data_IF_040840565579
#
_entry.id   IF_040840565579
#
_cell.length_a   1.000
_cell.length_b   1.000
_cell.length_c   1.000
_cell.angle_alpha   90.00
_cell.angle_beta   90.00
_cell.angle_gamma   90.00
#
_symmetry.space_group_name_H-M   'P 1'
#
loop_
_entity.id
_entity.type
_entity.pdbx_description
1 polymer ?
#
# COMPACT_ATOMS: atom_id res chain seq x y z
N UNK A 1 -66.14 95.62 44.69
CA UNK A 1 -66.41 94.22 44.48
C UNK A 1 -66.38 93.55 43.47
N UNK A 2 -64.88 92.94 43.20
CA UNK A 2 -64.76 92.12 42.03
C UNK A 2 -62.72 91.85 42.28
N UNK A 3 -62.68 91.13 43.69
CA UNK A 3 -61.49 90.08 43.25
C UNK A 3 -61.23 88.52 43.34
N UNK A 4 -60.54 88.64 41.71
CA UNK A 4 -60.09 87.23 41.79
C UNK A 4 -60.79 85.53 41.84
N UNK A 5 -61.16 85.14 40.60
CA UNK A 5 -60.73 83.63 40.38
C UNK A 5 -60.36 83.43 39.63
N UNK A 6 -59.02 83.60 39.46
CA UNK A 6 -58.37 82.98 37.74
C UNK A 6 -57.47 82.47 37.99
N UNK A 7 -57.09 81.58 39.72
CA UNK A 7 -55.64 80.93 39.46
C UNK A 7 -56.18 79.35 39.77
N UNK A 8 -57.71 78.95 39.73
CA UNK A 8 -57.50 77.31 39.62
C UNK A 8 -57.69 76.39 38.35
N UNK A 9 -58.09 77.22 37.92
CA UNK A 9 -57.69 76.46 36.18
C UNK A 9 -56.69 76.33 35.52
N UNK A 10 -55.80 77.51 35.85
CA UNK A 10 -54.63 77.15 35.52
C UNK A 10 -53.46 76.07 36.19
N UNK A 11 -53.72 75.97 37.51
CA UNK A 11 -52.83 74.89 38.22
C UNK A 11 -53.44 73.64 37.95
N UNK A 12 -54.65 73.06 37.92
CA UNK A 12 -55.56 71.97 37.36
C UNK A 12 -55.34 71.77 35.72
N UNK A 13 -54.97 72.49 34.85
CA UNK A 13 -54.24 72.18 33.81
C UNK A 13 -52.78 71.73 33.60
N UNK A 14 -52.14 72.43 34.38
CA UNK A 14 -50.64 72.10 34.85
C UNK A 14 -50.25 70.28 35.27
N UNK A 15 -51.24 70.49 36.72
CA UNK A 15 -51.29 69.20 37.17
C UNK A 15 -51.72 68.00 36.05
N UNK A 16 -53.03 68.18 34.95
CA UNK A 16 -53.08 67.24 34.18
C UNK A 16 -51.70 67.21 33.12
N UNK A 17 -51.12 68.08 33.02
CA UNK A 17 -49.98 67.83 31.83
C UNK A 17 -48.72 66.79 32.61
N UNK A 18 -48.98 67.13 33.57
CA UNK A 18 -47.71 66.35 34.54
C UNK A 18 -48.27 65.09 34.78
N UNK A 19 -49.59 64.90 35.16
CA UNK A 19 -50.02 63.08 34.82
C UNK A 19 -49.51 62.28 33.74
N UNK A 20 -50.57 63.05 32.45
CA UNK A 20 -49.79 62.69 31.38
C UNK A 20 -48.56 62.62 31.09
N UNK A 21 -47.27 63.22 31.43
CA UNK A 21 -46.06 62.92 31.57
C UNK A 21 -45.49 61.76 31.91
N UNK A 22 -46.24 61.65 33.22
CA UNK A 22 -45.84 59.96 34.38
C UNK A 22 -46.26 59.08 33.40
N UNK A 23 -47.97 59.02 33.48
CA UNK A 23 -48.25 58.29 32.54
C UNK A 23 -47.44 57.26 30.99
N UNK A 24 -46.53 58.39 30.56
CA UNK A 24 -45.66 58.06 29.33
C UNK A 24 -44.58 57.46 30.22
N UNK A 25 -43.72 57.86 31.14
CA UNK A 25 -42.56 57.69 32.14
C UNK A 25 -42.82 56.36 31.80
N UNK A 26 -44.07 56.00 32.92
CA UNK A 26 -44.31 54.64 33.66
C UNK A 26 -43.98 53.56 32.26
N UNK A 27 -45.08 54.28 31.29
CA UNK A 27 -44.75 52.81 30.26
C UNK A 27 -43.38 52.34 29.23
N UNK A 28 -42.88 53.81 29.34
CA UNK A 28 -41.48 53.45 28.77
C UNK A 28 -40.26 52.57 29.74
N UNK A 29 -40.47 52.97 31.42
CA UNK A 29 -39.70 52.06 32.44
C UNK A 29 -40.69 50.76 32.23
N UNK A 30 -41.71 50.21 31.85
CA UNK A 30 -42.45 49.04 31.51
C UNK A 30 -41.78 48.60 30.63
N UNK A 31 -41.78 48.93 28.69
CA UNK A 31 -41.23 48.79 27.86
C UNK A 31 -39.30 48.29 28.49
N UNK A 32 -38.82 48.64 29.22
CA UNK A 32 -37.30 48.85 29.55
C UNK A 32 -37.05 47.58 30.13
N UNK A 33 -38.11 47.59 31.08
CA UNK A 33 -37.95 46.65 31.94
C UNK A 33 -38.12 45.00 31.36
N UNK A 34 -38.83 45.21 30.63
CA UNK A 34 -39.25 44.16 29.65
C UNK A 34 -38.35 43.53 28.68
N UNK A 35 -37.70 44.57 27.91
CA UNK A 35 -36.44 44.48 27.22
C UNK A 35 -35.04 43.98 28.29
N UNK A 36 -35.33 44.37 29.15
CA UNK A 36 -34.37 44.01 30.13
C UNK A 36 -34.12 42.34 30.72
N UNK A 37 -35.53 42.11 31.27
CA UNK A 37 -36.05 40.68 31.40
C UNK A 37 -35.41 39.84 30.21
N UNK A 38 -35.81 40.14 28.75
CA UNK A 38 -35.59 39.02 27.72
C UNK A 38 -34.04 39.38 27.73
N UNK A 39 -33.61 40.45 27.49
CA UNK A 39 -31.84 40.48 27.46
C UNK A 39 -30.99 39.09 28.86
N UNK A 40 -31.66 39.05 30.00
CA UNK A 40 -30.95 38.56 30.97
C UNK A 40 -31.29 37.01 30.50
N UNK A 41 -32.25 36.86 29.36
CA UNK A 41 -32.57 35.52 29.55
C UNK A 41 -31.53 35.24 28.61
N UNK A 42 -31.79 35.41 27.22
CA UNK A 42 -31.07 35.57 26.13
C UNK A 42 -29.55 35.42 26.43
N UNK A 43 -28.69 36.16 27.28
CA UNK A 43 -27.35 35.93 28.10
C UNK A 43 -27.38 34.61 29.03
N UNK A 44 -28.60 34.18 29.19
CA UNK A 44 -28.49 32.92 30.05
C UNK A 44 -28.18 31.83 28.66
N UNK A 45 -28.67 31.89 27.66
CA UNK A 45 -29.13 30.71 26.61
C UNK A 45 -27.21 31.06 26.29
N UNK A 46 -26.95 32.01 25.74
CA UNK A 46 -25.04 32.45 25.19
C UNK A 46 -24.29 31.72 26.10
N UNK A 47 -24.78 32.02 27.39
CA UNK A 47 -23.74 31.16 28.31
C UNK A 47 -23.35 29.58 28.20
N UNK A 48 -24.32 29.06 27.79
CA UNK A 48 -24.97 27.68 28.02
C UNK A 48 -24.05 27.10 26.80
N UNK A 49 -24.47 28.17 25.36
CA UNK A 49 -23.91 27.86 23.85
C UNK A 49 -22.98 27.72 24.00
N UNK A 50 -21.96 28.76 24.78
CA UNK A 50 -20.91 29.12 24.90
C UNK A 50 -19.70 27.43 25.50
N UNK A 51 -20.32 27.20 26.76
CA UNK A 51 -20.11 26.54 27.17
C UNK A 51 -19.94 24.89 26.28
N UNK A 52 -20.81 24.74 25.71
CA UNK A 52 -20.88 23.31 24.83
C UNK A 52 -20.27 23.65 23.72
N UNK A 53 -20.22 24.97 23.02
CA UNK A 53 -18.87 25.11 21.71
C UNK A 53 -17.69 24.63 22.64
N UNK A 54 -17.16 25.01 23.80
CA UNK A 54 -16.15 24.80 24.54
C UNK A 54 -15.73 23.35 24.92
N UNK A 55 -16.77 22.56 25.25
CA UNK A 55 -16.39 21.24 25.37
C UNK A 55 -16.48 20.61 23.86
N UNK A 56 -16.91 20.71 22.86
CA UNK A 56 -16.97 20.68 21.97
C UNK A 56 -15.24 20.69 21.13
N UNK A 57 -14.98 22.37 21.11
CA UNK A 57 -13.73 22.21 20.79
C UNK A 57 -12.56 21.14 21.67
N UNK A 58 -12.90 21.21 22.87
CA UNK A 58 -12.09 20.40 23.78
C UNK A 58 -11.99 19.28 22.79
N UNK A 59 -12.62 18.18 23.35
CA UNK A 59 -13.02 16.91 22.27
C UNK A 59 -12.18 16.91 21.07
N UNK A 60 -12.52 18.00 20.49
CA UNK A 60 -11.87 17.93 18.81
C UNK A 60 -10.45 18.14 18.95
N UNK A 61 -10.29 18.56 19.69
CA UNK A 61 -8.60 19.11 19.89
C UNK A 61 -7.91 17.85 20.10
N UNK A 62 -8.77 16.85 21.42
CA UNK A 62 -8.37 15.41 21.47
C UNK A 62 -7.85 14.49 20.12
N UNK A 63 -8.74 14.82 19.71
CA UNK A 63 -9.42 13.80 18.54
C UNK A 63 -7.99 13.84 17.28
N UNK A 64 -7.68 15.32 17.11
CA UNK A 64 -6.67 15.43 16.49
C UNK A 64 -5.44 15.67 17.12
N UNK A 65 -4.86 15.76 18.01
CA UNK A 65 -4.29 14.92 18.58
C UNK A 65 -3.78 13.19 18.41
N UNK A 66 -4.70 12.95 18.79
CA UNK A 66 -4.89 10.99 18.61
C UNK A 66 -4.77 10.72 16.95
N UNK A 67 -5.33 11.51 16.23
CA UNK A 67 -5.17 11.49 14.69
C UNK A 67 -3.59 11.53 14.56
N UNK A 68 -2.61 12.92 14.73
CA UNK A 68 -0.96 13.43 14.53
C UNK A 68 -0.54 11.99 15.21
N UNK A 69 -0.33 11.77 16.22
CA UNK A 69 0.30 10.51 16.74
C UNK A 69 -0.06 9.43 15.54
N UNK A 70 -1.10 9.07 15.51
CA UNK A 70 -1.31 7.56 14.14
C UNK A 70 -0.48 8.08 13.26
N UNK A 71 -0.51 8.99 12.62
CA UNK A 71 0.19 9.26 10.98
C UNK A 71 1.76 9.29 11.51
N UNK A 72 2.27 9.79 12.87
CA UNK A 72 3.58 9.69 12.61
C UNK A 72 4.31 8.62 13.07
N UNK A 73 2.85 7.83 13.74
CA UNK A 73 3.50 6.34 13.72
C UNK A 73 3.49 5.88 12.72
N UNK A 74 2.53 5.58 11.42
CA UNK A 74 2.08 5.29 10.13
C UNK A 74 3.46 5.74 9.19
N UNK A 75 3.54 6.93 9.34
CA UNK A 75 4.99 7.33 8.43
C UNK A 75 6.38 6.60 9.18
N UNK A 76 6.32 6.60 10.19
CA UNK A 76 7.59 5.64 10.62
C UNK A 76 7.43 4.08 10.40
N UNK A 77 6.24 3.51 10.00
CA UNK A 77 5.84 1.86 9.14
C UNK A 77 6.73 2.28 7.96
N UNK A 78 6.04 3.17 7.35
CA UNK A 78 6.15 3.60 5.89
C UNK A 78 7.90 3.42 5.14
N UNK A 79 8.44 4.25 6.71
CA UNK A 79 10.07 3.88 6.07
C UNK A 79 10.40 2.84 6.41
N UNK A 80 10.21 1.91 7.44
CA UNK A 80 10.47 0.73 7.57
C UNK A 80 10.02 -0.49 6.46
N UNK A 81 8.90 -0.36 5.77
CA UNK A 81 8.55 -1.08 4.84
C UNK A 81 9.71 -0.61 3.16
N UNK A 82 9.77 0.09 2.91
CA UNK A 82 10.17 0.89 2.22
C UNK A 82 12.08 0.62 2.27
N UNK A 83 12.44 0.82 3.13
CA UNK A 83 13.83 -0.14 3.57
C UNK A 83 13.94 -1.59 3.54
N UNK A 84 12.87 -2.29 4.32
CA UNK A 84 12.75 -3.69 3.57
C UNK A 84 12.20 -4.27 2.34
N UNK A 85 11.67 -3.81 1.45
CA UNK A 85 11.68 -3.68 0.07
C UNK A 85 13.10 -3.33 -0.78
N UNK A 86 13.63 -2.50 -0.50
CA UNK A 86 14.83 -1.38 -1.00
C UNK A 86 15.98 -2.90 -0.91
N UNK A 87 15.90 -3.49 0.42
CA UNK A 87 16.92 -4.59 0.46
C UNK A 87 16.41 -6.20 -0.57
N UNK A 88 14.79 -5.93 -0.17
CA UNK A 88 14.84 -7.37 -0.82
C UNK A 88 15.39 -7.36 -2.05
N UNK A 89 14.80 -6.21 -2.79
CA UNK A 89 15.12 -6.30 -4.25
C UNK A 89 16.73 -6.52 -4.38
N UNK A 90 17.82 -5.71 -3.62
CA UNK A 90 18.71 -5.80 -3.65
C UNK A 90 19.58 -7.38 -3.40
N UNK A 91 18.66 -8.46 -2.78
CA UNK A 91 18.76 -9.79 -2.47
C UNK A 91 18.45 -10.01 -3.26
N UNK A 92 17.64 -10.21 -4.02
CA UNK A 92 17.18 -10.33 -5.68
C UNK A 92 17.95 -10.28 -6.75
N UNK A 93 17.78 -9.28 -6.87
CA UNK A 93 19.51 -9.02 -7.52
C UNK A 93 20.73 -9.87 -7.55
N UNK A 94 21.18 -9.55 -6.80
CA UNK A 94 22.13 -10.57 -5.97
C UNK A 94 22.25 -12.30 -6.33
N UNK A 95 21.00 -12.79 -5.84
CA UNK A 95 20.64 -13.99 -6.38
C UNK A 95 20.69 -14.30 -8.08
N UNK A 96 20.09 -13.73 -8.64
CA UNK A 96 19.93 -13.64 -10.32
C UNK A 96 21.12 -13.54 -10.82
N UNK A 97 22.32 -13.08 -10.48
CA UNK A 97 23.85 -12.85 -10.66
C UNK A 97 24.09 -13.95 -10.19
N UNK A 98 24.00 -14.64 -8.90
CA UNK A 98 24.97 -15.95 -8.76
C UNK A 98 23.96 -17.28 -9.89
N UNK A 99 22.65 -17.33 -10.24
CA UNK A 99 22.10 -17.96 -10.81
C UNK A 99 22.93 -17.98 -12.29
N UNK A 100 22.93 -16.89 -12.92
CA UNK A 100 23.49 -16.62 -14.43
C UNK A 100 24.38 -17.04 -14.17
N UNK A 101 25.46 -16.96 -13.02
CA UNK A 101 27.32 -17.41 -13.34
C UNK A 101 26.93 -19.53 -13.10
N UNK A 102 26.08 -19.71 -12.14
CA UNK A 102 26.07 -21.38 -11.74
C UNK A 102 25.30 -21.62 -13.38
N UNK A 103 24.28 -21.24 -14.44
CA UNK A 103 24.36 -21.43 -15.69
C UNK A 103 25.39 -21.52 -16.82
N UNK A 104 26.04 -20.53 -16.62
CA UNK A 104 26.55 -20.51 -17.18
C UNK A 104 27.62 -21.65 -16.84
N UNK A 105 28.82 -21.66 -15.77
CA UNK A 105 29.37 -22.63 -15.61
C UNK A 105 28.32 -24.04 -15.95
N UNK A 106 27.68 -24.34 -15.85
CA UNK A 106 26.88 -25.32 -16.19
C UNK A 106 26.75 -25.62 -17.55
N UNK A 107 26.88 -24.74 -18.47
CA UNK A 107 26.70 -24.77 -20.09
C UNK A 107 28.12 -24.93 -20.65
N UNK A 108 29.25 -24.46 -19.50
CA UNK A 108 30.84 -24.59 -20.26
C UNK A 108 30.91 -26.40 -19.91
N UNK A 109 30.60 -26.92 -18.71
CA UNK A 109 30.74 -28.14 -18.56
C UNK A 109 30.08 -29.15 -18.89
N UNK A 110 28.96 -28.84 -19.79
CA UNK A 110 28.22 -30.08 -20.50
C UNK A 110 29.10 -29.98 -21.97
N UNK A 111 30.29 -30.67 -22.12
CA UNK A 111 30.96 -31.24 -23.43
C UNK A 111 30.72 -32.85 -23.28
N UNK A 112 29.64 -33.36 -24.43
CA UNK A 112 29.12 -35.02 -24.13
C UNK A 112 30.03 -35.40 -25.53
N UNK A 113 30.74 -36.19 -25.36
CA UNK A 113 31.56 -36.97 -26.37
C UNK A 113 30.78 -38.35 -26.56
N UNK A 114 29.34 -38.26 -27.43
CA UNK A 114 28.96 -39.80 -27.54
C UNK A 114 29.38 -40.36 -28.73
N UNK A 115 29.77 -42.16 -28.60
CA UNK A 115 30.41 -42.32 -30.06
C UNK A 115 31.85 -43.47 -30.41
N UNK A 116 32.32 -43.11 -28.98
CA UNK A 116 33.70 -43.83 -28.21
C UNK A 116 33.48 -45.30 -27.57
N UNK A 117 33.29 -46.60 -28.22
CA UNK A 117 33.59 -48.03 -27.91
C UNK A 117 35.01 -47.73 -27.38
N UNK A 118 34.93 -47.35 -26.02
CA UNK A 118 36.52 -47.76 -25.19
C UNK A 118 36.33 -49.47 -24.60
N UNK A 119 36.85 -49.82 -24.52
CA UNK A 119 37.51 -51.03 -23.80
C UNK A 119 38.22 -50.83 -22.40
N UNK A 120 37.13 -50.61 -21.51
CA UNK A 120 37.55 -50.32 -20.57
C UNK A 120 38.23 -50.49 -19.54
N UNK A 121 39.29 -51.38 -19.64
CA UNK A 121 40.05 -51.75 -18.31
C UNK A 121 41.18 -51.22 -17.86
N UNK A 122 41.51 -49.97 -18.70
CA UNK A 122 42.94 -49.21 -18.70
C UNK A 122 42.47 -47.58 -19.13
N UNK A 123 42.31 -47.17 -17.93
CA UNK A 123 42.46 -45.76 -18.11
C UNK A 123 43.20 -44.63 -18.97
N UNK A 124 44.39 -45.05 -19.00
CA UNK A 124 45.72 -44.01 -19.92
C UNK A 124 44.98 -44.05 -21.32
N UNK A 125 44.72 -45.44 -21.74
CA UNK A 125 44.11 -46.13 -22.86
C UNK A 125 42.96 -45.44 -23.30
N UNK A 126 42.11 -44.70 -22.42
CA UNK A 126 40.83 -44.27 -22.64
C UNK A 126 41.34 -42.47 -22.48
N UNK A 127 42.02 -41.95 -22.15
CA UNK A 127 42.27 -40.43 -22.13
C UNK A 127 42.87 -40.62 -23.72
N UNK A 128 44.31 -41.28 -24.25
CA UNK A 128 44.68 -41.46 -25.67
C UNK A 128 43.64 -41.21 -27.06
N UNK A 129 42.80 -42.17 -26.75
CA UNK A 129 41.57 -42.87 -27.53
C UNK A 129 40.43 -41.44 -27.45
N UNK A 130 40.48 -40.34 -26.41
CA UNK A 130 39.22 -39.67 -26.45
C UNK A 130 40.02 -38.29 -27.17
N UNK A 131 41.41 -38.30 -26.64
CA UNK A 131 42.00 -36.75 -27.42
C UNK A 131 42.30 -37.36 -28.86
N UNK A 132 41.98 -38.21 -29.78
CA UNK A 132 42.41 -38.84 -30.51
C UNK A 132 40.84 -38.37 -31.92
N UNK A 133 39.80 -38.71 -30.72
CA UNK A 133 38.48 -38.54 -31.18
C UNK A 133 38.27 -37.23 -31.47
N UNK A 134 38.63 -36.34 -30.34
CA UNK A 134 38.15 -35.31 -29.86
C UNK A 134 39.37 -34.47 -31.21
N UNK A 135 39.94 -34.48 -31.58
CA UNK A 135 40.98 -34.16 -32.96
C UNK A 135 40.44 -34.36 -34.28
N UNK A 136 39.67 -35.57 -34.17
CA UNK A 136 39.19 -35.84 -35.48
C UNK A 136 38.25 -35.56 -35.76
N UNK A 137 36.72 -34.95 -34.98
CA UNK A 137 35.39 -34.84 -35.11
C UNK A 137 35.80 -32.94 -34.76
N UNK A 138 36.91 -32.74 -34.38
CA UNK A 138 36.86 -30.82 -34.82
C UNK A 138 37.45 -31.03 -36.18
N UNK A 139 37.80 -31.95 -37.17
CA UNK A 139 37.49 -31.73 -38.42
C UNK A 139 36.86 -32.06 -39.64
N UNK A 140 35.68 -32.52 -38.68
CA UNK A 140 34.65 -33.19 -39.71
C UNK A 140 33.35 -32.59 -39.63
N UNK A 141 33.00 -31.27 -38.65
CA UNK A 141 31.46 -30.76 -38.81
C UNK A 141 30.54 -31.13 -38.00
N UNK A 142 29.91 -30.18 -36.79
CA UNK A 142 29.44 -30.45 -35.52
C UNK A 142 28.20 -29.93 -35.37
N UNK A 143 27.28 -30.49 -35.63
CA UNK A 143 25.48 -29.82 -35.15
C UNK A 143 24.52 -31.62 -34.62
N UNK A 144 25.42 -32.16 -34.37
CA UNK A 144 24.33 -32.59 -33.39
C UNK A 144 23.79 -32.65 -32.23
N UNK A 145 22.99 -32.74 -31.11
CA UNK A 145 22.32 -32.05 -30.33
C UNK A 145 22.31 -33.31 -29.21
N UNK A 146 22.94 -33.85 -28.53
CA UNK A 146 22.90 -35.22 -27.46
C UNK A 146 22.77 -34.82 -26.42
N UNK A 147 21.60 -35.19 -25.18
CA UNK A 147 21.71 -34.81 -24.53
C UNK A 147 21.03 -35.89 -23.65
N UNK A 148 22.26 -36.38 -22.29
CA UNK A 148 22.17 -37.97 -21.65
C UNK A 148 21.73 -36.94 -19.90
N UNK A 149 21.07 -37.45 -19.91
CA UNK A 149 20.57 -37.21 -18.00
C UNK A 149 20.38 -38.63 -17.55
N UNK A 150 20.38 -39.09 -15.94
CA UNK A 150 19.98 -40.03 -15.76
C UNK A 150 18.98 -41.30 -16.29
N UNK A 151 19.49 -42.17 -16.73
CA UNK A 151 18.27 -42.82 -17.30
C UNK A 151 17.92 -42.57 -18.74
N UNK A 152 18.00 -41.30 -19.52
CA UNK A 152 17.85 -41.06 -20.52
C UNK A 152 18.56 -40.29 -21.21
N UNK A 153 18.19 -40.78 -22.82
CA UNK A 153 18.96 -39.83 -23.95
C UNK A 153 18.15 -39.33 -24.84
N UNK A 154 18.56 -37.94 -25.07
CA UNK A 154 17.81 -37.07 -25.89
C UNK A 154 18.70 -36.64 -27.31
N UNK A 155 18.27 -37.13 -28.49
CA UNK A 155 19.16 -37.12 -30.01
C UNK A 155 18.33 -36.51 -30.55
N UNK A 156 18.76 -35.06 -31.21
CA UNK A 156 18.03 -34.35 -32.01
C UNK A 156 15.84 -33.76 -31.48
N UNK A 157 16.41 -33.67 -29.71
CA UNK A 157 14.51 -33.52 -30.04
C UNK A 157 13.79 -34.49 -29.37
N UNK A 158 13.87 -35.73 -30.45
CA UNK A 158 13.50 -37.26 -29.86
C UNK A 158 13.94 -37.74 -28.28
N UNK A 159 13.25 -38.40 -27.54
CA UNK A 159 13.72 -38.96 -26.12
C UNK A 159 13.97 -40.24 -27.01
N UNK A 160 15.02 -41.00 -25.64
CA UNK A 160 15.09 -42.41 -26.44
C UNK A 160 15.31 -43.05 -24.83
N UNK A 161 14.92 -43.74 -24.17
CA UNK A 161 14.80 -44.32 -23.07
C UNK A 161 15.38 -45.94 -22.88
N UNK A 162 16.21 -46.35 -22.20
CA UNK A 162 17.15 -47.80 -22.13
C UNK A 162 15.42 -48.38 -21.64
N UNK A 163 15.23 -49.60 -22.40
CA UNK A 163 14.32 -51.38 -21.99
C UNK A 163 15.41 -51.66 -21.47
N UNK A 164 15.04 -52.12 -19.93
CA UNK A 164 16.20 -52.89 -19.24
C UNK A 164 16.05 -54.62 -19.68
N UNK A 165 14.63 -54.62 -20.55
CA UNK A 165 14.30 -56.12 -20.79
C UNK A 165 15.07 -56.38 -22.15
N UNK A 166 14.76 -55.40 -22.97
CA UNK A 166 15.01 -55.85 -24.20
C UNK A 166 16.84 -55.65 -24.32
N UNK A 167 17.49 -54.89 -23.13
CA UNK A 167 18.33 -54.00 -23.63
C UNK A 167 18.93 -53.23 -24.65
N UNK A 168 17.93 -52.33 -25.12
CA UNK A 168 18.19 -51.33 -26.41
C UNK A 168 17.25 -50.05 -26.23
N UNK A 169 17.64 -49.01 -26.76
CA UNK A 169 17.04 -47.79 -26.52
C UNK A 169 15.56 -47.80 -27.54
N UNK A 170 14.61 -47.39 -26.79
CA UNK A 170 13.54 -47.19 -27.51
C UNK A 170 13.06 -45.34 -27.59
N UNK A 171 12.46 -45.20 -28.54
CA UNK A 171 12.12 -44.09 -28.91
C UNK A 171 10.59 -43.94 -27.89
N UNK A 172 10.34 -42.62 -26.92
CA UNK A 172 9.32 -42.61 -26.50
C UNK A 172 8.40 -42.31 -27.75
N UNK A 173 7.30 -42.29 -28.11
CA UNK A 173 6.22 -41.93 -28.94
C UNK A 173 5.34 -40.39 -28.31
N UNK A 174 5.80 -39.89 -28.92
CA UNK A 174 4.73 -38.60 -27.90
C UNK A 174 3.43 -38.87 -28.26
N UNK A 175 2.89 -38.89 -27.83
CA UNK A 175 1.21 -38.89 -27.68
C UNK A 175 0.93 -37.54 -27.60
N UNK A 176 0.38 -36.57 -29.03
CA UNK A 176 -0.33 -35.71 -28.10
C UNK A 176 -1.11 -35.22 -27.26
N UNK A 177 -0.62 -34.68 -26.41
CA UNK A 177 -1.85 -33.69 -24.95
C UNK A 177 -2.79 -33.21 -25.89
N UNK A 178 -3.56 -33.89 -26.02
CA UNK A 178 -5.14 -33.14 -26.25
C UNK A 178 -5.12 -31.87 -25.15
N UNK A 179 -5.03 -30.73 -26.11
CA UNK A 179 -5.72 -29.33 -25.54
C UNK A 179 -6.96 -29.26 -25.21
N UNK A 180 -7.72 -29.80 -24.13
CA UNK A 180 -9.09 -29.62 -23.93
C UNK A 180 -9.02 -28.09 -23.35
N UNK A 181 -9.06 -26.91 -24.24
CA UNK A 181 -9.86 -25.65 -23.46
C UNK A 181 -11.20 -25.31 -23.20
#
# INVERSE_FOLDING_TARGET
>A
MQGENTGSDSEESVAINVDNKMEMLIKMINEIMTEVKELRKDKKIYITEIKEVKEENAKLREEVNKMKTKIEWLETIEDRLEKTDKAKIEWLETIEDRLEKTDKAKRKNNIIISGLKIETNDDSKMEEKINEFIKEERSKNRNCKVIMGYQKMIVDGKKWNWDNKTKKLKIEDQRPKNLNG
#
